data_IF_733216365614
#
_entry.id   IF_733216365614
#
_cell.length_a   1.000
_cell.length_b   1.000
_cell.length_c   1.000
_cell.angle_alpha   90.00
_cell.angle_beta   90.00
_cell.angle_gamma   90.00
#
_symmetry.space_group_name_H-M   'P 1'
#
loop_
_entity.id
_entity.type
_entity.pdbx_description
1 polymer ?
#
# COMPACT_ATOMS: atom_id res chain seq x y z
N UNK A 1 -8.19 18.71 -31.81
CA UNK A 1 -6.95 19.13 -30.29
C UNK A 1 -7.10 17.76 -30.05
N UNK A 2 -6.03 16.29 -30.32
CA UNK A 2 -6.52 15.11 -29.65
C UNK A 2 -6.21 15.17 -27.99
N UNK A 3 -6.40 14.82 -27.34
CA UNK A 3 -5.99 14.79 -25.74
C UNK A 3 -4.48 14.59 -25.64
N UNK A 4 -3.77 13.75 -26.09
CA UNK A 4 -2.09 13.78 -26.00
C UNK A 4 -2.00 14.79 -26.55
N UNK A 5 -2.00 15.52 -27.67
CA UNK A 5 -1.67 16.88 -28.43
C UNK A 5 -1.86 18.05 -27.26
N UNK A 6 -3.00 18.11 -26.43
CA UNK A 6 -2.94 18.91 -25.23
C UNK A 6 -2.02 18.51 -24.26
N UNK A 7 -1.89 17.28 -23.62
CA UNK A 7 -1.07 17.02 -22.83
C UNK A 7 0.19 16.97 -23.38
N UNK A 8 0.63 16.85 -24.02
CA UNK A 8 2.20 17.53 -24.87
C UNK A 8 2.46 19.60 -24.82
N UNK A 9 1.60 19.87 -25.22
CA UNK A 9 1.36 21.42 -25.39
C UNK A 9 1.59 22.14 -23.99
N UNK A 10 1.19 21.21 -23.05
CA UNK A 10 0.92 21.60 -21.57
C UNK A 10 2.33 21.33 -20.88
N UNK A 11 2.53 20.27 -20.71
CA UNK A 11 3.99 19.77 -20.31
C UNK A 11 5.11 20.52 -21.23
N UNK A 12 5.37 21.07 -22.35
CA UNK A 12 6.40 21.77 -23.44
C UNK A 12 6.54 23.17 -22.71
N UNK A 13 5.44 23.69 -21.98
CA UNK A 13 5.71 24.94 -21.25
C UNK A 13 6.23 24.53 -20.07
N UNK A 14 5.90 23.64 -19.42
CA UNK A 14 6.30 23.47 -17.75
C UNK A 14 8.07 23.54 -17.48
N UNK A 15 8.23 23.90 -16.09
CA UNK A 15 9.43 24.21 -15.54
C UNK A 15 9.99 22.10 -15.58
N UNK A 16 11.45 22.14 -15.51
CA UNK A 16 11.65 20.75 -15.48
C UNK A 16 11.03 19.61 -14.57
N UNK A 17 11.31 20.54 -13.75
CA UNK A 17 10.93 19.74 -11.98
C UNK A 17 9.27 19.36 -12.64
N UNK A 18 8.39 20.40 -12.69
CA UNK A 18 7.33 20.04 -12.77
C UNK A 18 6.59 19.10 -13.80
N UNK A 19 7.24 18.63 -14.93
CA UNK A 19 7.17 17.63 -16.06
C UNK A 19 7.54 16.10 -15.55
N UNK A 20 8.54 16.63 -14.71
CA UNK A 20 8.96 15.20 -13.70
C UNK A 20 7.74 14.61 -12.76
N UNK A 21 7.19 15.34 -12.29
CA UNK A 21 6.16 15.12 -11.70
C UNK A 21 4.86 14.59 -12.39
N UNK A 22 4.91 14.96 -13.58
CA UNK A 22 3.66 14.54 -14.42
C UNK A 22 4.32 13.25 -14.80
N UNK A 23 5.48 13.29 -15.49
CA UNK A 23 6.20 11.95 -15.56
C UNK A 23 5.76 10.62 -14.64
N UNK A 24 6.18 11.09 -13.56
CA UNK A 24 5.90 10.05 -12.12
C UNK A 24 4.44 9.53 -12.11
N UNK A 25 3.72 10.65 -12.34
CA UNK A 25 2.29 10.38 -12.27
C UNK A 25 1.47 9.21 -13.49
N UNK A 26 1.94 9.75 -14.59
CA UNK A 26 1.83 8.91 -15.66
C UNK A 26 2.20 7.43 -15.58
N UNK A 27 3.65 7.23 -14.94
CA UNK A 27 4.23 5.70 -14.94
C UNK A 27 3.07 5.63 -13.66
N UNK A 28 2.56 5.97 -12.96
CA UNK A 28 1.90 5.16 -12.05
C UNK A 28 0.47 4.60 -12.19
N UNK A 29 0.07 5.73 -13.20
CA UNK A 29 -1.36 5.02 -13.92
C UNK A 29 -0.99 3.64 -14.59
N UNK A 30 0.31 4.09 -15.65
CA UNK A 30 0.29 2.88 -16.29
C UNK A 30 0.53 1.71 -15.39
N UNK A 31 1.25 1.94 -14.35
CA UNK A 31 1.76 0.62 -13.14
C UNK A 31 -0.05 0.38 -12.30
N UNK A 32 -0.61 1.09 -12.50
CA UNK A 32 -2.21 0.82 -11.70
C UNK A 32 -3.16 0.02 -12.79
N UNK A 33 -2.75 0.57 -14.29
CA UNK A 33 -3.62 0.03 -14.82
C UNK A 33 -3.18 -1.77 -15.65
N UNK A 34 -1.68 -2.22 -15.29
CA UNK A 34 -1.20 -3.58 -15.26
C UNK A 34 -1.46 -3.95 -13.99
N UNK A 35 -1.68 -3.80 -12.65
CA UNK A 35 -2.29 -4.11 -11.30
C UNK A 35 -3.64 -4.85 -11.33
N UNK A 36 -4.51 -3.56 -11.88
CA UNK A 36 -5.80 -3.76 -11.79
C UNK A 36 -6.16 -5.43 -13.08
N UNK A 37 -5.44 -5.30 -14.04
CA UNK A 37 -5.61 -6.50 -15.26
C UNK A 37 -4.97 -7.61 -14.40
N UNK A 38 -4.29 -7.84 -13.45
CA UNK A 38 -3.57 -8.94 -13.06
C UNK A 38 -4.50 -9.01 -11.78
N UNK A 39 -5.09 -8.28 -11.17
CA UNK A 39 -6.56 -8.62 -10.08
C UNK A 39 -7.60 -9.10 -10.18
N UNK A 40 -7.73 -8.98 -11.95
CA UNK A 40 -8.91 -9.59 -12.15
C UNK A 40 -8.56 -11.39 -12.21
N UNK A 41 -7.68 -11.61 -12.25
CA UNK A 41 -6.69 -12.74 -12.56
C UNK A 41 -6.84 -13.53 -10.96
N UNK A 42 -6.83 -12.99 -9.88
CA UNK A 42 -6.28 -13.19 -8.38
C UNK A 42 -7.93 -13.40 -7.92
N UNK A 43 -8.97 -13.20 -8.39
CA UNK A 43 -10.67 -13.04 -7.65
C UNK A 43 -10.72 -14.16 -7.52
N UNK A 44 -10.24 -15.44 -8.13
CA UNK A 44 -10.67 -17.09 -7.65
C UNK A 44 -10.10 -17.17 -6.29
N UNK A 45 -9.79 -16.70 -4.80
CA UNK A 45 -9.68 -17.40 -3.69
C UNK A 45 -10.86 -18.21 -3.35
N UNK A 46 -10.85 -19.19 -3.48
CA UNK A 46 -11.56 -19.88 -2.79
C UNK A 46 -12.67 -20.04 -1.88
N UNK A 47 -13.29 -19.70 -1.56
CA UNK A 47 -14.03 -19.12 -0.06
C UNK A 47 -14.03 -20.39 1.04
N UNK A 48 -12.75 -21.22 1.16
CA UNK A 48 -12.80 -22.15 1.92
C UNK A 48 -11.03 -22.06 2.65
N UNK A 49 -9.88 -21.24 1.91
CA UNK A 49 -9.14 -20.73 2.25
C UNK A 49 -8.15 -20.48 3.52
N UNK A 50 -9.48 -19.49 4.31
CA UNK A 50 -9.33 -18.53 5.60
C UNK A 50 -9.39 -19.77 6.79
N UNK A 51 -10.22 -20.85 6.34
CA UNK A 51 -10.65 -21.69 7.72
C UNK A 51 -9.20 -22.92 7.99
N UNK A 52 -8.13 -23.01 7.55
CA UNK A 52 -6.95 -23.37 7.57
C UNK A 52 -5.94 -22.77 8.80
N UNK A 53 -6.24 -21.71 8.23
CA UNK A 53 -5.61 -20.14 9.46
C UNK A 53 -5.91 -20.33 10.74
N UNK A 54 -7.57 -21.09 10.93
CA UNK A 54 -7.88 -21.13 12.53
C UNK A 54 -7.21 -22.37 13.31
N UNK A 55 -6.18 -21.77 13.61
CA UNK A 55 -5.12 -23.18 14.36
C UNK A 55 -3.65 -22.92 14.11
N UNK A 56 -3.06 -22.19 13.73
CA UNK A 56 -1.75 -22.01 13.38
C UNK A 56 -1.35 -20.81 14.27
N UNK A 57 -2.09 -20.00 14.65
CA UNK A 57 -1.28 -18.88 15.30
C UNK A 57 -2.32 -19.25 17.21
N UNK A 58 -2.43 -20.24 17.47
CA UNK A 58 -2.81 -20.70 19.21
C UNK A 58 -1.80 -19.59 20.08
N UNK A 59 -1.17 -19.10 20.63
CA UNK A 59 -0.04 -18.67 21.67
C UNK A 59 -0.48 -18.90 22.76
N UNK A 60 0.04 -20.15 23.15
CA UNK A 60 -0.37 -20.66 24.36
C UNK A 60 -0.75 -19.60 25.62
N UNK A 61 -0.87 -18.11 25.55
CA UNK A 61 -1.27 -17.32 26.66
C UNK A 61 -2.28 -16.73 26.05
N UNK A 62 -3.17 -15.86 26.81
CA UNK A 62 -3.93 -15.22 27.14
C UNK A 62 -3.96 -14.11 25.74
N UNK A 63 -4.58 -13.57 24.91
CA UNK A 63 -4.05 -12.61 24.17
C UNK A 63 -4.13 -11.11 24.99
N UNK A 64 -2.37 -10.37 24.88
CA UNK A 64 -2.97 -9.15 25.89
C UNK A 64 -3.85 -8.19 25.81
N UNK A 65 -4.59 -7.66 26.18
CA UNK A 65 -5.03 -6.34 26.12
C UNK A 65 -4.71 -5.16 25.21
N UNK A 66 -5.30 -4.55 25.08
CA UNK A 66 -4.94 -3.06 24.17
C UNK A 66 -3.67 -2.33 24.99
N UNK A 67 -4.50 -2.25 26.26
CA UNK A 67 -4.02 -1.47 27.52
C UNK A 67 -2.79 -2.05 28.01
N UNK A 68 -2.39 -3.36 28.38
CA UNK A 68 -1.01 -4.35 28.88
C UNK A 68 0.03 -3.68 27.29
N UNK A 69 -0.16 -3.99 26.20
CA UNK A 69 0.23 -3.54 25.30
C UNK A 69 0.90 -2.16 25.25
N UNK A 70 0.00 -1.41 25.35
CA UNK A 70 0.07 0.35 25.50
C UNK A 70 1.36 0.34 26.58
N UNK A 71 0.93 -0.25 27.80
CA UNK A 71 2.02 -0.20 28.87
C UNK A 71 3.44 -0.55 28.77
N UNK A 72 3.68 -1.67 27.72
CA UNK A 72 4.85 -2.93 27.90
C UNK A 72 5.63 -1.65 26.46
N UNK A 73 4.73 -0.67 25.61
CA UNK A 73 5.36 -0.21 24.68
C UNK A 73 6.34 1.03 25.23
N UNK A 74 5.56 1.47 25.89
CA UNK A 74 5.79 3.02 26.88
C UNK A 74 6.85 2.58 27.43
N UNK A 75 7.19 1.53 28.07
CA UNK A 75 8.32 0.79 28.99
C UNK A 75 9.27 1.37 27.98
N UNK A 76 9.39 0.45 27.67
CA UNK A 76 10.33 -0.09 26.22
C UNK A 76 10.90 1.70 25.38
N UNK A 77 9.85 2.22 25.60
CA UNK A 77 10.64 3.65 24.75
C UNK A 77 11.27 4.49 26.26
N UNK A 78 10.36 4.30 27.47
CA UNK A 78 11.57 4.86 28.17
C UNK A 78 12.64 4.41 28.68
N UNK A 79 13.17 2.58 28.21
CA UNK A 79 14.17 2.17 28.33
C UNK A 79 15.10 2.21 27.50
N UNK A 80 14.70 2.65 26.26
CA UNK A 80 15.68 3.16 25.08
C UNK A 80 16.11 4.37 24.92
N UNK A 81 15.36 5.21 25.39
CA UNK A 81 15.70 6.71 25.18
C UNK A 81 16.28 7.57 26.40
N UNK A 82 15.85 6.76 27.15
CA UNK A 82 16.19 7.53 28.52
C UNK A 82 18.12 7.11 28.90
#
# INVERSE_FOLDING_TARGET
MNTAQKIYELVKAMPEEQANEVLDFVEFIRHKATLKLGSEQLSKIPKGTLTGLRGIAKRAGSTPTDTEVQEEYTDYLIQKYQ
#
